data_IF_490614204771
#
_entry.id   IF_490614204771
#
_cell.length_a   1.000
_cell.length_b   1.000
_cell.length_c   1.000
_cell.angle_alpha   90.00
_cell.angle_beta   90.00
_cell.angle_gamma   90.00
#
_symmetry.space_group_name_H-M   'P 1'
#
loop_
_entity.id
_entity.type
_entity.pdbx_description
1 polymer ?
#
# COMPACT_ATOMS: atom_id res chain seq x y z
N UNK A 1 -33.15 2.99 -9.32
CA UNK A 1 -32.92 3.80 -8.16
C UNK A 1 -33.49 4.80 -7.64
N UNK A 2 -33.95 4.59 -6.21
CA UNK A 2 -34.63 5.45 -5.71
C UNK A 2 -33.09 6.66 -5.28
N UNK A 3 -32.93 7.83 -5.25
CA UNK A 3 -32.10 8.45 -4.45
C UNK A 3 -31.88 8.31 -3.23
N UNK A 4 -30.72 8.23 -2.56
CA UNK A 4 -30.75 7.62 -0.90
C UNK A 4 -31.15 9.00 -0.53
N UNK A 5 -32.02 9.52 0.47
CA UNK A 5 -32.20 10.37 1.28
C UNK A 5 -31.46 10.96 1.63
N UNK A 6 -30.71 12.11 1.43
CA UNK A 6 -29.24 13.14 2.27
C UNK A 6 -30.23 13.55 3.38
N UNK A 7 -30.95 13.50 3.85
CA UNK A 7 -31.23 13.85 5.44
C UNK A 7 -30.29 13.20 6.47
N UNK A 8 -30.04 12.04 6.36
CA UNK A 8 -29.37 11.28 7.05
C UNK A 8 -27.62 11.75 7.33
N UNK A 9 -27.27 12.35 6.07
CA UNK A 9 -26.00 12.60 6.72
C UNK A 9 -25.83 14.20 6.93
N UNK A 10 -27.34 14.45 7.74
CA UNK A 10 -26.71 16.01 8.16
C UNK A 10 -27.50 16.38 9.56
N UNK A 11 -27.56 15.23 10.35
CA UNK A 11 -27.35 14.74 11.82
C UNK A 11 -26.44 14.15 12.72
N UNK A 12 -25.28 14.61 12.62
CA UNK A 12 -24.14 14.55 13.65
C UNK A 12 -24.10 16.33 14.41
N UNK A 13 -24.53 17.08 14.08
CA UNK A 13 -24.08 18.75 14.21
C UNK A 13 -25.76 19.65 14.73
N UNK A 14 -25.78 18.78 16.16
CA UNK A 14 -26.74 19.66 16.81
C UNK A 14 -25.93 20.15 18.23
N UNK A 15 -26.01 21.35 17.61
CA UNK A 15 -25.20 22.90 18.61
C UNK A 15 -25.33 22.57 20.27
N UNK A 16 -25.02 21.34 21.14
CA UNK A 16 -24.77 21.70 22.39
C UNK A 16 -23.04 20.60 22.05
N UNK A 17 -22.57 21.50 23.05
CA UNK A 17 -21.08 20.64 23.20
C UNK A 17 -21.13 19.54 24.11
N UNK A 18 -21.21 18.34 23.97
CA UNK A 18 -21.18 16.95 24.53
C UNK A 18 -19.77 16.15 24.37
N UNK A 19 -18.39 16.42 24.45
CA UNK A 19 -17.78 15.66 24.57
C UNK A 19 -17.66 14.37 25.04
N UNK A 20 -18.25 13.78 23.79
CA UNK A 20 -17.42 12.12 24.37
C UNK A 20 -16.35 11.74 24.06
N UNK A 21 -15.33 11.73 25.20
CA UNK A 21 -14.09 11.27 25.03
C UNK A 21 -14.28 9.25 24.85
N UNK A 22 -13.96 9.52 23.69
CA UNK A 22 -13.48 7.86 23.04
C UNK A 22 -12.47 8.56 21.34
N UNK A 23 -11.69 8.56 21.59
CA UNK A 23 -10.17 8.79 20.73
C UNK A 23 -10.50 8.15 19.23
N UNK A 24 -11.94 8.50 18.44
CA UNK A 24 -12.22 8.39 17.36
C UNK A 24 -12.81 10.10 16.81
N UNK A 25 -11.78 10.76 16.31
CA UNK A 25 -12.55 12.27 15.94
C UNK A 25 -13.68 11.71 14.36
N UNK A 26 -15.17 12.78 14.86
CA UNK A 26 -16.00 12.90 14.54
C UNK A 26 -15.71 13.91 13.02
N UNK A 27 -16.00 12.72 11.74
CA UNK A 27 -15.54 13.54 10.76
C UNK A 27 -17.01 14.16 10.27
N UNK A 28 -17.31 15.68 10.10
CA UNK A 28 -18.09 16.23 9.49
C UNK A 28 -18.00 17.02 7.97
N UNK A 29 -19.13 16.16 7.38
CA UNK A 29 -19.78 16.35 5.66
C UNK A 29 -20.20 17.79 5.23
N UNK A 30 -19.54 18.51 4.06
CA UNK A 30 -20.45 19.34 3.81
C UNK A 30 -21.41 18.84 2.09
N UNK A 31 -22.52 19.99 2.30
CA UNK A 31 -23.49 19.46 1.14
C UNK A 31 -23.00 20.38 -0.11
N UNK A 32 -23.15 19.28 -1.27
CA UNK A 32 -22.96 20.17 -2.27
C UNK A 32 -23.55 21.44 -3.01
N UNK A 33 -23.20 22.09 -4.01
CA UNK A 33 -23.70 23.00 -3.88
C UNK A 33 -25.15 23.05 -4.87
N UNK A 34 -25.70 22.48 -5.70
CA UNK A 34 -26.77 22.21 -6.39
C UNK A 34 -27.86 21.99 -5.27
N UNK A 35 -27.59 22.27 -3.84
CA UNK A 35 -29.24 21.37 -3.02
C UNK A 35 -29.60 23.30 -2.72
N UNK A 36 -30.72 23.72 -3.16
CA UNK A 36 -30.88 24.66 -2.97
C UNK A 36 -32.71 24.01 -2.49
N UNK A 37 -32.91 24.49 -1.06
CA UNK A 37 -34.67 23.87 -0.31
C UNK A 37 -35.15 23.09 -0.80
N UNK A 38 -34.79 21.90 0.19
CA UNK A 38 -36.22 20.81 0.60
C UNK A 38 -37.55 21.43 0.42
N UNK A 39 -38.31 21.13 -0.21
CA UNK A 39 -39.97 21.99 0.01
C UNK A 39 -40.08 21.45 1.41
N UNK A 40 -41.30 22.65 2.26
CA UNK A 40 -41.16 22.44 3.73
C UNK A 40 -42.28 20.89 4.13
N UNK A 41 -42.79 20.68 3.00
CA UNK A 41 -43.80 19.49 3.05
C UNK A 41 -42.87 17.68 3.08
N UNK A 42 -41.73 18.03 2.93
CA UNK A 42 -40.51 17.12 2.82
C UNK A 42 -39.79 17.38 3.87
N UNK A 43 -39.92 17.82 4.64
CA UNK A 43 -39.11 18.17 5.70
C UNK A 43 -39.45 17.16 7.15
N UNK A 44 -39.34 15.93 7.40
CA UNK A 44 -39.29 15.53 8.66
C UNK A 44 -38.52 15.93 10.10
N UNK A 45 -39.34 16.35 10.78
CA UNK A 45 -38.50 17.29 12.04
C UNK A 45 -37.81 16.22 12.79
N UNK A 46 -36.60 17.35 12.80
CA UNK A 46 -35.33 16.63 13.77
C UNK A 46 -35.54 15.85 14.86
N UNK A 47 -35.14 13.87 13.98
CA UNK A 47 -35.02 13.38 15.24
C UNK A 47 -33.86 13.75 15.89
N UNK A 48 -34.47 13.49 17.51
CA UNK A 48 -33.34 13.90 18.92
C UNK A 48 -32.23 13.20 18.43
N UNK A 49 -31.27 13.19 18.71
CA UNK A 49 -29.79 12.87 18.86
C UNK A 49 -30.16 11.43 19.62
N UNK A 50 -29.33 10.11 18.80
CA UNK A 50 -29.85 8.87 19.32
C UNK A 50 -28.97 9.33 21.17
N UNK A 51 -29.59 8.72 22.23
CA UNK A 51 -29.10 8.25 23.35
C UNK A 51 -28.08 7.67 22.95
N UNK A 52 -27.11 7.23 24.12
CA UNK A 52 -26.35 6.31 23.56
C UNK A 52 -26.89 5.06 23.98
N UNK A 53 -27.49 4.43 23.14
CA UNK A 53 -28.04 3.17 23.05
C UNK A 53 -27.34 1.82 22.70
N UNK A 54 -27.48 0.74 23.08
CA UNK A 54 -26.70 -0.73 22.36
C UNK A 54 -26.38 -0.51 20.97
N UNK A 55 -27.53 0.20 19.93
CA UNK A 55 -27.57 0.32 18.63
C UNK A 55 -26.54 1.37 18.53
N UNK A 56 -26.10 2.11 18.97
CA UNK A 56 -24.68 3.64 18.62
C UNK A 56 -23.33 2.55 18.91
N UNK A 57 -23.12 1.94 19.89
CA UNK A 57 -22.65 0.94 19.83
C UNK A 57 -21.95 -0.54 18.89
N UNK A 58 -23.71 -0.26 18.69
CA UNK A 58 -23.46 -1.49 17.29
C UNK A 58 -22.96 -1.12 16.13
N UNK A 59 -23.36 0.02 16.19
CA UNK A 59 -22.78 1.24 14.83
C UNK A 59 -21.31 1.09 14.67
N UNK A 60 -20.67 0.70 15.63
CA UNK A 60 -19.49 0.72 15.70
C UNK A 60 -18.95 -0.73 15.20
N UNK A 61 -18.27 -0.93 14.03
CA UNK A 61 -18.01 -2.31 13.32
C UNK A 61 -18.52 -2.28 12.62
N UNK A 62 -19.73 -1.97 11.86
CA UNK A 62 -20.37 -2.15 11.31
C UNK A 62 -20.39 -2.93 9.50
N UNK A 63 -18.77 -1.87 9.39
CA UNK A 63 -18.13 -2.55 7.72
C UNK A 63 -17.37 -3.89 8.36
N UNK A 64 -16.95 -4.40 9.52
CA UNK A 64 -15.78 -5.09 10.14
C UNK A 64 -17.41 -6.59 10.20
N UNK A 65 -18.55 -6.19 10.10
CA UNK A 65 -19.71 -7.24 10.43
C UNK A 65 -19.73 -7.90 8.53
N UNK A 66 -20.73 -6.69 7.98
CA UNK A 66 -20.67 -6.98 6.95
C UNK A 66 -19.61 -7.49 5.98
N UNK A 67 -18.19 -7.12 6.02
CA UNK A 67 -17.57 -8.04 5.36
C UNK A 67 -17.05 -8.97 5.60
N UNK A 68 -17.04 -9.32 7.18
CA UNK A 68 -16.96 -10.36 7.67
C UNK A 68 -18.03 -12.09 7.40
N UNK A 69 -19.18 -11.19 7.56
CA UNK A 69 -20.46 -12.16 6.52
C UNK A 69 -19.93 -12.46 5.48
N UNK A 70 -20.03 -11.38 4.84
CA UNK A 70 -19.78 -12.05 3.22
C UNK A 70 -18.35 -13.09 2.99
N UNK A 71 -17.47 -12.98 3.78
CA UNK A 71 -16.51 -13.43 3.14
C UNK A 71 -16.69 -15.14 3.67
N UNK A 72 -17.44 -15.21 4.82
CA UNK A 72 -17.51 -16.26 5.73
C UNK A 72 -18.79 -17.15 4.80
N UNK A 73 -19.44 -16.59 3.97
CA UNK A 73 -20.21 -17.03 3.53
C UNK A 73 -20.05 -17.38 1.86
N UNK A 74 -19.04 -16.51 1.32
CA UNK A 74 -18.35 -16.89 -0.16
C UNK A 74 -17.26 -17.78 -0.07
N UNK A 75 -16.93 -17.81 1.09
CA UNK A 75 -15.63 -19.51 1.21
C UNK A 75 -15.95 -20.32 2.62
N UNK A 76 -16.90 -21.15 2.36
CA UNK A 76 -17.63 -21.79 3.18
C UNK A 76 -16.60 -22.96 3.83
N UNK A 77 -15.57 -23.43 3.15
CA UNK A 77 -14.57 -24.11 3.67
C UNK A 77 -13.03 -24.14 3.70
N UNK A 78 -12.97 -23.05 3.95
CA UNK A 78 -11.59 -22.23 4.25
C UNK A 78 -10.86 -22.28 5.17
N UNK A 79 -9.64 -22.70 5.56
CA UNK A 79 -8.89 -22.98 6.52
C UNK A 79 -9.43 -21.64 7.33
N UNK A 80 -9.69 -21.42 8.87
CA UNK A 80 -9.82 -19.92 9.86
C UNK A 80 -8.16 -19.54 9.67
N UNK A 81 -8.12 -19.70 9.33
CA UNK A 81 -6.31 -19.20 9.47
C UNK A 81 -6.23 -18.00 8.03
N UNK A 82 -6.74 -18.61 7.13
CA UNK A 82 -6.94 -17.85 5.53
C UNK A 82 -7.90 -17.40 5.57
N UNK A 83 -8.89 -17.70 6.68
CA UNK A 83 -10.28 -16.52 6.44
C UNK A 83 -9.85 -15.34 7.33
N UNK A 84 -9.07 -15.63 8.30
CA UNK A 84 -8.82 -14.05 9.38
C UNK A 84 -7.72 -13.37 8.67
N UNK A 85 -7.07 -14.12 7.59
CA UNK A 85 -6.29 -13.18 6.74
C UNK A 85 -7.08 -12.33 5.40
N UNK A 86 -7.47 -13.17 5.02
CA UNK A 86 -8.92 -12.45 3.93
C UNK A 86 -9.44 -11.67 4.53
N UNK A 87 -10.64 -11.76 5.82
CA UNK A 87 -11.46 -10.61 6.59
C UNK A 87 -9.74 -9.32 6.91
N UNK A 88 -9.21 -9.61 7.36
CA UNK A 88 -7.46 -8.17 7.75
C UNK A 88 -7.44 -7.52 6.51
N UNK A 89 -7.39 -8.12 5.29
CA UNK A 89 -6.91 -7.60 3.95
C UNK A 89 -7.76 -6.72 3.59
N UNK A 90 -9.55 -7.20 4.00
CA UNK A 90 -10.42 -6.63 3.46
C UNK A 90 -10.69 -5.18 4.36
N UNK A 91 -10.55 -5.25 5.86
CA UNK A 91 -10.62 -4.44 6.71
C UNK A 91 -9.71 -3.75 7.30
N UNK A 92 -8.95 -3.86 6.46
CA UNK A 92 -7.56 -2.88 7.18
C UNK A 92 -7.47 -1.53 6.76
N UNK A 93 -7.30 -0.61 7.63
CA UNK A 93 -6.88 1.14 7.48
C UNK A 93 -6.12 1.13 6.15
N UNK A 94 -5.01 0.46 5.87
CA UNK A 94 -5.04 0.75 3.96
C UNK A 94 -6.08 0.30 3.49
N UNK A 95 -7.18 -0.84 3.20
CA UNK A 95 -8.00 -0.81 2.30
C UNK A 95 -9.03 0.33 2.16
N UNK A 96 -9.29 0.31 3.59
CA UNK A 96 -10.30 1.55 3.98
C UNK A 96 -9.78 2.95 3.04
N UNK A 97 -9.27 3.12 3.28
CA UNK A 97 -8.54 4.86 2.89
C UNK A 97 -8.26 4.73 1.10
N UNK A 98 -7.65 3.35 0.87
CA UNK A 98 -8.15 3.31 -0.80
C UNK A 98 -9.16 3.59 -0.90
N UNK A 99 -10.26 2.67 -0.16
CA UNK A 99 -11.47 3.06 -1.18
C UNK A 99 -11.95 4.71 -1.10
N UNK A 100 -11.49 5.04 0.13
CA UNK A 100 -12.05 6.53 0.50
C UNK A 100 -11.47 7.34 -0.46
N UNK A 101 -10.23 7.23 -1.21
CA UNK A 101 -9.08 7.58 -2.22
C UNK A 101 -9.80 7.70 -3.59
N UNK A 102 -10.44 6.36 -3.98
CA UNK A 102 -10.90 6.20 -5.03
C UNK A 102 -12.34 6.83 -5.26
N UNK A 103 -13.08 7.25 -4.23
CA UNK A 103 -13.91 7.52 -4.27
C UNK A 103 -14.24 9.03 -4.24
N UNK A 104 -13.01 9.81 -3.80
CA UNK A 104 -12.57 11.00 -3.82
C UNK A 104 -13.43 11.82 -2.11
N UNK A 105 -13.62 10.78 -1.36
CA UNK A 105 -14.23 11.53 -0.36
C UNK A 105 -14.14 12.12 0.34
N UNK A 106 -12.83 12.63 0.34
CA UNK A 106 -12.19 13.21 1.36
C UNK A 106 -12.31 14.31 1.24
N UNK A 107 -12.98 14.59 0.06
CA UNK A 107 -13.37 16.46 -0.15
C UNK A 107 -14.41 16.61 0.25
N UNK A 108 -15.05 16.12 0.79
CA UNK A 108 -16.64 16.44 1.48
C UNK A 108 -16.44 16.03 2.78
N UNK A 109 -15.46 16.06 2.84
CA UNK A 109 -15.03 16.72 4.90
C UNK A 109 -14.93 18.21 5.32
N UNK A 110 -15.22 18.63 5.85
CA UNK A 110 -15.07 19.41 6.45
C UNK A 110 -13.91 19.55 7.35
N UNK A 111 -12.84 20.76 7.63
CA UNK A 111 -11.66 20.46 8.23
C UNK A 111 -10.48 21.76 7.98
N UNK A 112 -9.99 21.81 8.80
CA UNK A 112 -8.78 23.29 8.93
C UNK A 112 -7.71 22.19 9.23
N UNK A 113 -6.73 21.93 8.39
CA UNK A 113 -6.01 20.90 8.92
C UNK A 113 -4.72 20.95 7.74
N UNK A 114 -4.08 21.78 6.97
CA UNK A 114 -3.05 21.69 5.79
C UNK A 114 -2.03 20.22 6.11
N UNK A 115 -1.40 20.32 6.99
CA UNK A 115 -0.64 19.18 7.12
C UNK A 115 -1.33 18.00 6.76
N UNK A 116 -2.89 17.85 7.16
CA UNK A 116 -3.37 16.23 6.87
C UNK A 116 -3.54 16.36 5.53
N UNK A 117 -3.74 17.75 4.82
CA UNK A 117 -4.42 17.36 3.38
C UNK A 117 -3.10 17.24 2.28
N UNK A 118 -2.07 17.32 2.90
CA UNK A 118 -0.94 17.43 2.21
C UNK A 118 -0.48 15.53 2.45
N UNK A 119 -0.39 15.36 3.41
CA UNK A 119 -0.18 13.91 3.99
C UNK A 119 -1.31 13.33 3.13
N UNK A 120 -2.49 13.39 2.53
CA UNK A 120 -3.51 12.70 1.78
C UNK A 120 -3.48 12.88 0.63
N UNK A 121 -3.08 13.90 -0.12
CA UNK A 121 -2.37 14.28 -1.33
C UNK A 121 -1.37 13.45 -1.67
N UNK A 122 -0.29 13.23 -0.63
CA UNK A 122 1.11 12.09 -1.35
C UNK A 122 0.57 10.76 -1.26
N UNK A 123 -0.69 10.56 -0.72
CA UNK A 123 -1.58 9.11 -0.03
C UNK A 123 -2.21 8.89 -1.44
N UNK A 124 -3.15 9.86 -1.69
CA UNK A 124 -3.39 9.58 -2.83
C UNK A 124 -2.85 9.34 -4.61
N UNK A 125 -1.83 10.83 -4.52
CA UNK A 125 -0.62 10.30 -5.38
C UNK A 125 -0.08 8.71 -6.30
N UNK A 126 0.08 7.91 -4.55
CA UNK A 126 0.51 6.60 -4.48
C UNK A 126 -0.50 5.70 -4.94
N UNK A 127 -1.80 5.78 -4.64
CA UNK A 127 -2.68 5.35 -4.81
C UNK A 127 -3.20 5.15 -6.19
N UNK A 128 -2.76 6.47 -7.14
CA UNK A 128 -3.69 6.26 -8.52
C UNK A 128 -2.44 5.75 -9.15
N UNK A 129 -0.98 5.56 -8.71
CA UNK A 129 0.11 4.87 -9.35
C UNK A 129 0.14 3.26 -9.12
N UNK A 130 -0.50 2.63 -8.31
CA UNK A 130 -1.05 1.31 -8.12
C UNK A 130 -1.34 0.95 -9.22
N UNK A 131 -0.90 -0.14 -10.20
CA UNK A 131 -1.76 -0.41 -11.33
C UNK A 131 -2.55 -1.72 -10.83
N UNK A 132 -2.51 -2.21 -9.77
CA UNK A 132 -3.13 -3.96 -9.06
C UNK A 132 -4.16 -3.28 -7.67
N UNK A 133 -4.15 -4.41 -7.43
CA UNK A 133 -5.34 -4.19 -6.14
C UNK A 133 -4.03 -4.84 -5.03
N UNK A 134 -3.76 -3.51 -3.90
CA UNK A 134 -3.10 -3.97 -2.77
C UNK A 134 -3.00 -4.38 -1.80
N UNK A 135 -3.15 -5.68 -1.67
CA UNK A 135 -3.29 -6.49 -0.26
C UNK A 135 -3.15 -6.51 1.06
N UNK A 136 -1.73 -5.59 1.04
CA UNK A 136 -1.05 -5.59 2.51
C UNK A 136 -0.49 -4.17 2.48
N UNK A 137 -0.93 -3.21 2.16
CA UNK A 137 -0.69 -1.85 2.22
C UNK A 137 0.12 -1.71 1.21
N UNK A 138 0.32 -0.17 1.03
CA UNK A 138 1.29 0.26 0.07
C UNK A 138 2.64 0.88 0.33
N UNK A 139 3.07 1.80 -0.37
CA UNK A 139 4.97 2.14 0.08
C UNK A 139 4.25 3.46 0.90
N UNK A 140 3.57 3.97 0.95
CA UNK A 140 2.92 4.81 1.94
C UNK A 140 2.05 4.75 2.70
N UNK A 141 2.09 4.77 4.32
CA UNK A 141 1.48 4.66 5.31
C UNK A 141 0.12 5.71 5.09
N UNK A 142 -1.35 4.70 4.96
CA UNK A 142 -2.60 5.15 4.90
C UNK A 142 -3.04 6.23 6.24
N UNK A 143 -3.21 7.76 5.98
CA UNK A 143 -4.07 8.74 6.70
C UNK A 143 -4.95 7.68 7.23
N UNK A 144 -5.19 7.42 8.94
CA UNK A 144 -6.33 7.11 9.20
C UNK A 144 -7.43 7.65 9.31
N UNK A 145 -7.38 8.92 8.92
CA UNK A 145 -8.65 9.54 8.71
C UNK A 145 -9.85 8.97 7.25
N UNK A 146 -9.06 8.23 6.64
CA UNK A 146 -9.52 8.34 5.40
C UNK A 146 -10.40 6.45 5.54
N UNK A 147 -9.66 5.92 6.51
CA UNK A 147 -10.52 5.03 6.98
C UNK A 147 -11.58 5.54 7.94
N UNK A 148 -11.61 6.15 8.76
CA UNK A 148 -12.50 6.45 9.34
C UNK A 148 -13.68 7.22 8.89
N UNK A 149 -13.48 7.60 7.87
CA UNK A 149 -14.41 8.53 7.00
C UNK A 149 -15.59 7.10 5.80
N UNK A 150 -14.96 6.11 5.72
CA UNK A 150 -15.54 4.95 5.09
C UNK A 150 -16.61 4.22 6.28
N UNK A 151 -15.97 4.23 7.47
CA UNK A 151 -16.11 3.52 8.49
C UNK A 151 -17.73 4.50 8.76
N UNK A 152 -17.43 5.93 8.89
CA UNK A 152 -18.60 6.69 9.53
C UNK A 152 -19.82 6.68 8.50
N UNK A 153 -19.42 6.93 6.84
CA UNK A 153 -20.23 6.39 6.14
C UNK A 153 -21.24 4.94 5.86
N UNK A 154 -20.71 4.24 6.35
CA UNK A 154 -21.14 2.28 6.84
C UNK A 154 -22.41 2.75 8.02
N UNK A 155 -21.58 3.36 8.73
CA UNK A 155 -22.29 3.48 10.48
C UNK A 155 -23.51 4.44 10.05
N UNK A 156 -23.56 5.40 8.87
CA UNK A 156 -24.54 6.32 9.10
C UNK A 156 -25.97 6.17 8.15
N UNK A 157 -25.38 5.01 7.06
CA UNK A 157 -26.41 4.21 6.32
C UNK A 157 -27.16 3.11 7.10
N UNK A 158 -25.75 2.31 8.32
CA UNK A 158 -26.74 1.57 9.04
C UNK A 158 -27.80 1.88 9.82
N UNK A 159 -27.53 2.97 10.49
CA UNK A 159 -28.58 3.71 11.14
C UNK A 159 -29.57 3.96 10.61
N UNK A 160 -29.87 4.44 9.15
CA UNK A 160 -30.73 4.97 8.32
C UNK A 160 -31.56 3.82 7.66
N UNK A 161 -30.61 2.59 7.47
CA UNK A 161 -31.89 1.53 7.36
C UNK A 161 -32.29 0.61 8.57
N UNK A 162 -32.37 1.41 9.46
CA UNK A 162 -32.53 0.64 10.91
C UNK A 162 -32.30 -0.71 11.61
N UNK A 163 -30.56 -0.64 11.08
CA UNK A 163 -29.68 -1.48 11.82
C UNK A 163 -29.83 -2.66 11.06
N UNK A 164 -30.32 -2.67 9.78
CA UNK A 164 -30.64 -3.83 8.87
C UNK A 164 -29.13 -4.07 8.00
N UNK A 165 -28.44 -5.03 8.37
CA UNK A 165 -26.98 -5.52 8.28
C UNK A 165 -27.22 -6.45 6.95
N UNK A 166 -27.96 -6.36 6.19
CA UNK A 166 -28.11 -7.16 4.94
C UNK A 166 -28.65 -5.99 3.43
N UNK A 167 -29.70 -4.94 4.36
CA UNK A 167 -29.59 -3.84 3.50
C UNK A 167 -28.43 -2.67 3.37
N UNK A 168 -27.54 -2.54 4.39
CA UNK A 168 -26.36 -2.04 4.78
C UNK A 168 -25.52 -2.66 3.85
N UNK A 169 -25.35 -3.72 3.72
CA UNK A 169 -24.26 -4.61 2.64
C UNK A 169 -24.60 -4.23 1.15
N UNK A 170 -26.32 -4.25 0.56
CA UNK A 170 -26.14 -4.33 -0.53
C UNK A 170 -26.39 -2.76 -1.20
N UNK A 171 -26.20 -1.54 0.05
CA UNK A 171 -26.18 -0.46 -0.73
C UNK A 171 -24.60 -0.09 -0.49
N UNK A 172 -23.74 -0.49 0.57
CA UNK A 172 -22.55 0.02 0.44
C UNK A 172 -21.20 -0.90 -0.36
N UNK A 173 -21.51 -2.27 -0.52
CA UNK A 173 -20.91 -3.23 -1.12
C UNK A 173 -20.16 -2.52 -2.71
N UNK A 174 -20.89 -1.86 -3.14
CA UNK A 174 -20.35 -0.87 -4.47
C UNK A 174 -19.06 0.03 -3.64
N UNK A 175 -19.46 0.28 -2.84
CA UNK A 175 -17.82 1.66 -2.33
C UNK A 175 -16.78 0.41 -2.03
N UNK A 176 -16.79 -0.79 -1.74
CA UNK A 176 -15.82 -1.64 -1.21
C UNK A 176 -15.28 -2.24 -2.43
N UNK A 177 -15.65 -1.94 -3.47
CA UNK A 177 -14.65 -2.77 -4.87
C UNK A 177 -13.62 -1.91 -5.21
N UNK A 178 -12.93 -2.28 -5.49
CA UNK A 178 -12.52 -4.05 -5.83
C UNK A 178 -12.28 -4.29 -4.20
N UNK A 179 -12.51 -5.76 -3.94
CA UNK A 179 -12.47 -6.28 -2.70
C UNK A 179 -10.80 -7.43 -2.69
N UNK A 180 -10.30 -7.46 -1.95
CA UNK A 180 -9.30 -8.23 -2.39
C UNK A 180 -9.80 -10.01 -2.03
N UNK A 181 -9.48 -10.55 -2.85
CA UNK A 181 -9.69 -12.14 -2.70
C UNK A 181 -8.55 -13.09 -2.23
N UNK A 182 -9.15 -14.35 -2.21
CA UNK A 182 -8.03 -15.31 -1.78
C UNK A 182 -7.15 -15.36 -2.80
N UNK A 183 -7.08 -15.37 -4.35
CA UNK A 183 -6.03 -15.38 -5.15
C UNK A 183 -5.24 -14.18 -5.10
N UNK A 184 -6.04 -13.03 -4.84
CA UNK A 184 -5.15 -11.71 -4.77
C UNK A 184 -4.10 -11.70 -3.56
N UNK A 185 -4.33 -12.85 -2.24
CA UNK A 185 -3.94 -12.80 -1.34
C UNK A 185 -2.29 -14.25 -1.99
N UNK A 186 -3.15 -14.58 -2.43
CA UNK A 186 -1.85 -15.88 -3.26
C UNK A 186 -0.83 -15.62 -4.00
N UNK A 187 -1.35 -14.38 -4.90
CA UNK A 187 -0.47 -13.82 -5.80
C UNK A 187 0.86 -12.86 -4.96
N UNK A 188 -0.01 -12.15 -3.79
CA UNK A 188 0.65 -10.76 -3.04
C UNK A 188 1.04 -11.73 -1.29
N UNK A 189 1.65 -12.59 -0.99
CA UNK A 189 1.97 -13.05 -0.03
C UNK A 189 2.57 -12.10 0.93
N UNK A 190 2.20 -12.27 2.46
CA UNK A 190 2.87 -11.50 3.34
C UNK A 190 4.30 -11.67 3.48
N UNK A 191 5.20 -10.76 2.92
CA UNK A 191 6.69 -11.08 2.86
C UNK A 191 7.23 -11.44 4.36
N UNK A 192 6.31 -10.69 5.63
CA UNK A 192 6.91 -11.38 6.81
C UNK A 192 6.62 -12.86 7.56
N UNK A 193 5.15 -13.04 7.10
CA UNK A 193 4.70 -14.40 7.31
C UNK A 193 5.78 -15.13 6.81
N UNK A 194 5.66 -14.83 4.50
CA UNK A 194 6.18 -16.30 4.37
C UNK A 194 8.09 -16.08 4.23
N UNK A 195 8.12 -15.25 4.63
CA UNK A 195 10.05 -15.45 5.77
C UNK A 195 9.83 -16.22 6.82
N UNK A 196 8.89 -16.22 7.85
CA UNK A 196 9.31 -16.84 8.56
C UNK A 196 8.94 -18.50 8.13
N UNK A 197 7.57 -19.03 7.49
CA UNK A 197 7.53 -19.97 6.80
C UNK A 197 8.74 -20.81 6.43
N UNK A 198 9.32 -19.86 5.23
CA UNK A 198 10.59 -20.27 4.31
C UNK A 198 11.62 -20.93 5.24
N UNK A 199 11.81 -20.12 6.26
CA UNK A 199 12.72 -20.46 7.56
C UNK A 199 12.56 -21.96 8.40
N UNK A 200 11.15 -21.31 8.66
CA UNK A 200 10.73 -22.91 10.06
C UNK A 200 10.77 -24.65 9.05
N UNK A 201 10.45 -23.82 7.27
CA UNK A 201 10.35 -25.06 6.59
C UNK A 201 11.94 -25.82 6.84
N UNK A 202 13.20 -25.24 6.58
CA UNK A 202 14.04 -25.52 6.72
C UNK A 202 14.66 -25.86 7.84
N UNK A 203 14.37 -25.79 8.89
CA UNK A 203 14.44 -25.55 10.43
C UNK A 203 15.73 -24.53 10.92
N UNK A 204 15.38 -23.39 10.46
CA UNK A 204 15.48 -22.31 10.70
C UNK A 204 14.92 -21.14 11.53
N UNK A 205 15.28 -20.35 12.61
CA UNK A 205 15.06 -19.55 13.60
C UNK A 205 15.45 -18.18 12.91
N UNK A 206 14.01 -17.64 12.66
CA UNK A 206 14.02 -15.59 12.21
C UNK A 206 14.31 -15.22 13.68
N UNK A 207 15.04 -14.09 13.48
CA UNK A 207 14.84 -13.21 14.31
C UNK A 207 15.20 -11.09 13.84
N UNK A 208 13.67 -10.62 13.82
CA UNK A 208 13.73 -9.34 13.39
C UNK A 208 14.05 -8.47 14.10
N UNK A 209 15.11 -7.74 14.34
CA UNK A 209 15.44 -6.62 15.06
C UNK A 209 15.56 -5.24 15.16
N UNK A 210 14.61 -4.41 15.21
CA UNK A 210 14.34 -3.34 15.32
C UNK A 210 15.11 -2.21 16.00
N UNK A 211 15.85 -1.21 15.40
CA UNK A 211 16.59 0.20 15.66
C UNK A 211 16.49 1.27 15.12
N UNK A 212 16.99 2.10 15.47
CA UNK A 212 17.01 4.12 14.70
C UNK A 212 18.00 4.01 14.06
N UNK A 213 18.20 4.39 12.73
CA UNK A 213 19.06 4.94 12.47
C UNK A 213 19.20 6.70 11.87
N UNK A 214 20.05 7.55 13.03
CA UNK A 214 19.75 9.10 12.67
C UNK A 214 18.25 9.71 12.88
N UNK A 215 17.33 9.23 12.35
CA UNK A 215 16.00 9.98 11.97
C UNK A 215 14.67 8.68 11.21
N UNK A 216 15.46 7.40 10.74
CA UNK A 216 14.35 6.79 10.26
C UNK A 216 14.47 5.40 10.93
N UNK A 217 13.29 4.62 11.07
CA UNK A 217 13.31 3.54 11.89
C UNK A 217 13.63 2.01 10.45
N UNK A 218 14.49 0.94 11.31
CA UNK A 218 15.51 -0.01 10.53
C UNK A 218 15.20 -1.07 11.15
N UNK A 219 14.52 -2.23 10.08
CA UNK A 219 14.30 -3.46 10.87
C UNK A 219 15.67 -4.38 10.21
N UNK A 220 16.31 -4.90 10.75
CA UNK A 220 17.31 -6.13 10.93
C UNK A 220 16.65 -7.40 10.77
N UNK A 221 16.76 -8.06 9.42
CA UNK A 221 16.44 -9.47 10.12
C UNK A 221 17.24 -10.69 10.01
N UNK A 222 17.50 -11.37 10.79
CA UNK A 222 18.87 -12.52 11.51
C UNK A 222 17.90 -13.74 11.09
N UNK A 223 18.97 -14.53 10.56
CA UNK A 223 18.16 -16.11 10.43
C UNK A 223 19.73 -17.31 11.41
N UNK A 224 19.17 -17.65 12.34
CA UNK A 224 20.03 -19.04 13.06
C UNK A 224 21.36 -17.38 13.78
N UNK A 225 21.07 -16.62 14.30
CA UNK A 225 21.43 -15.40 14.42
C UNK A 225 22.46 -14.51 13.27
N UNK A 226 22.91 -15.26 12.40
CA UNK A 226 23.49 -14.47 10.97
C UNK A 226 22.48 -13.39 10.15
N UNK A 227 23.43 -12.31 10.23
CA UNK A 227 22.47 -10.88 9.69
C UNK A 227 22.25 -11.65 8.06
N UNK A 228 21.04 -11.30 7.58
CA UNK A 228 20.39 -11.39 6.39
C UNK A 228 20.10 -10.60 5.35
N UNK A 229 19.55 -9.77 5.66
CA UNK A 229 19.21 -8.61 5.27
C UNK A 229 18.44 -7.40 6.21
N UNK A 230 18.39 -5.89 6.09
CA UNK A 230 17.94 -4.76 7.05
C UNK A 230 17.02 -3.84 5.93
N UNK A 231 16.06 -3.50 6.25
CA UNK A 231 14.77 -2.22 5.61
C UNK A 231 14.71 -0.99 6.19
N UNK A 232 14.63 -0.15 5.63
CA UNK A 232 14.55 1.64 6.21
C UNK A 232 13.29 2.01 5.66
N UNK A 233 12.38 2.62 7.03
CA UNK A 233 11.45 3.49 6.29
C UNK A 233 11.16 4.73 7.90
N UNK A 234 10.41 4.90 7.35
CA UNK A 234 9.96 6.34 7.81
C UNK A 234 9.03 5.62 9.33
N UNK A 235 7.74 4.40 9.04
CA UNK A 235 7.54 3.59 9.68
C UNK A 235 8.17 2.19 10.18
N UNK A 236 7.54 2.08 11.65
CA UNK A 236 8.43 0.85 11.40
C UNK A 236 8.23 -0.82 10.65
N UNK A 237 6.12 -0.77 11.00
CA UNK A 237 5.97 -1.66 9.91
C UNK A 237 6.67 -1.72 8.43
N UNK A 238 6.26 -0.54 7.95
CA UNK A 238 7.16 -0.49 6.51
C UNK A 238 8.53 -1.20 6.65
N UNK A 239 9.29 -0.96 7.63
CA UNK A 239 10.45 -1.09 7.29
C UNK A 239 11.26 -2.62 7.67
N UNK A 240 9.84 -3.21 8.42
CA UNK A 240 9.91 -4.79 9.21
C UNK A 240 9.49 -5.63 7.35
N UNK A 241 8.52 -4.78 7.07
CA UNK A 241 8.08 -5.48 5.78
C UNK A 241 8.90 -5.30 4.57
N UNK A 242 9.70 -4.16 4.47
CA UNK A 242 11.16 -3.87 3.57
C UNK A 242 12.06 -4.61 4.06
N UNK A 243 12.73 -5.01 4.57
CA UNK A 243 13.61 -6.15 5.85
C UNK A 243 13.39 -7.37 5.35
N UNK A 244 11.76 -7.71 5.48
CA UNK A 244 11.24 -8.91 5.36
C UNK A 244 11.75 -9.69 3.79
N UNK A 245 10.91 -8.66 2.79
CA UNK A 245 11.09 -8.90 1.52
C UNK A 245 12.51 -9.20 0.67
N UNK A 246 13.64 -8.35 1.21
CA UNK A 246 15.01 -8.10 1.19
C UNK A 246 15.20 -9.66 1.98
N UNK A 247 15.29 -9.79 3.01
CA UNK A 247 15.55 -11.44 3.52
C UNK A 247 15.14 -12.47 2.60
N UNK A 248 13.95 -12.68 2.44
CA UNK A 248 13.30 -13.15 0.87
C UNK A 248 13.84 -13.98 0.09
N UNK A 249 14.18 -12.14 -0.62
CA UNK A 249 15.28 -12.57 -1.84
C UNK A 249 16.33 -13.14 -2.02
N UNK A 250 17.40 -12.91 -0.54
CA UNK A 250 18.40 -13.16 -0.28
C UNK A 250 18.33 -14.63 -0.07
N UNK A 251 17.24 -15.28 0.49
CA UNK A 251 17.38 -16.52 1.20
C UNK A 251 17.20 -17.49 0.16
N UNK A 252 15.77 -16.94 -1.10
CA UNK A 252 16.06 -17.84 -2.10
C UNK A 252 16.96 -18.27 -3.08
N UNK A 253 17.73 -17.35 -3.28
CA UNK A 253 19.43 -17.40 -3.77
C UNK A 253 20.14 -18.79 -3.03
N UNK A 254 19.91 -18.75 -2.03
CA UNK A 254 20.81 -19.39 -0.89
C UNK A 254 20.17 -20.77 -0.67
N UNK A 255 19.00 -21.15 -0.71
CA UNK A 255 18.28 -22.65 -0.55
C UNK A 255 18.05 -23.02 -1.93
N UNK A 256 17.81 -24.35 -1.85
CA UNK A 256 17.36 -25.16 -3.34
C UNK A 256 15.74 -25.28 -3.33
N UNK A 257 15.10 -24.05 -4.74
CA UNK A 257 13.97 -23.71 -4.66
C UNK A 257 12.97 -24.83 -4.76
N UNK A 258 12.21 -25.29 -3.91
CA UNK A 258 10.72 -25.96 -4.58
C UNK A 258 10.05 -25.14 -5.46
N UNK A 259 9.58 -25.74 -6.11
CA UNK A 259 8.26 -25.33 -7.91
C UNK A 259 7.12 -23.99 -7.30
N UNK A 260 7.09 -23.79 -6.42
CA UNK A 260 6.29 -23.05 -5.97
C UNK A 260 6.47 -21.14 -5.83
N UNK A 261 7.63 -21.36 -5.59
CA UNK A 261 8.17 -19.27 -6.08
C UNK A 261 8.44 -18.51 -7.22
N UNK A 262 8.39 -20.06 -8.48
CA UNK A 262 8.83 -19.30 -9.73
C UNK A 262 7.82 -18.23 -10.15
N UNK A 263 6.47 -18.01 -9.55
CA UNK A 263 5.46 -17.31 -10.26
C UNK A 263 5.75 -16.21 -9.46
N UNK A 264 6.49 -15.35 -8.09
CA UNK A 264 6.68 -14.69 -7.50
C UNK A 264 7.46 -13.73 -8.25
N UNK A 265 8.73 -14.20 -9.08
CA UNK A 265 9.53 -13.28 -9.45
C UNK A 265 9.46 -12.04 -10.87
N UNK A 266 8.31 -12.22 -11.40
CA UNK A 266 7.31 -11.51 -12.29
C UNK A 266 6.83 -10.02 -12.05
N UNK A 267 6.78 -9.93 -10.90
CA UNK A 267 6.12 -8.60 -10.27
C UNK A 267 6.78 -7.56 -9.45
N UNK A 268 8.37 -8.23 -9.31
CA UNK A 268 8.73 -7.21 -8.60
C UNK A 268 10.23 -6.77 -9.47
N UNK A 269 10.28 -5.80 -10.57
CA UNK A 269 11.21 -5.12 -11.13
C UNK A 269 10.86 -4.10 -10.22
N UNK A 270 11.45 -3.52 -9.23
CA UNK A 270 11.76 -2.54 -8.36
C UNK A 270 13.43 -2.59 -7.84
N UNK A 271 14.46 -2.10 -9.06
CA UNK A 271 15.85 -1.35 -8.82
C UNK A 271 16.41 -1.91 -8.03
N UNK A 272 16.64 -3.76 -7.42
CA UNK A 272 18.41 -4.06 -6.92
C UNK A 272 19.11 -3.60 -7.69
N UNK A 273 20.01 -1.97 -7.48
CA UNK A 273 21.49 -1.82 -7.83
C UNK A 273 22.27 -3.12 -7.83
N UNK A 274 22.80 -3.48 -9.14
CA UNK A 274 24.00 -4.17 -8.66
C UNK A 274 25.32 -3.26 -7.78
N UNK A 275 25.77 -3.90 -6.53
CA UNK A 275 26.91 -3.18 -6.09
C UNK A 275 27.68 -3.25 -6.73
N UNK A 276 28.53 -1.95 -7.17
CA UNK A 276 30.08 -2.20 -8.36
C UNK A 276 29.08 -2.38 -9.47
N UNK A 277 28.19 -2.27 -10.45
CA UNK A 277 27.93 -2.53 -11.43
C UNK A 277 28.55 -1.94 -12.81
N UNK A 278 29.09 -0.56 -12.41
CA UNK A 278 30.05 0.03 -13.43
C UNK A 278 31.05 -0.80 -13.69
N UNK A 279 32.03 -1.35 -12.74
CA UNK A 279 33.06 -1.69 -12.55
C UNK A 279 32.59 -3.02 -12.88
N UNK A 280 31.42 -3.86 -12.28
CA UNK A 280 31.44 -5.61 -13.06
C UNK A 280 30.81 -5.71 -14.52
N UNK A 281 30.26 -4.41 -15.26
CA UNK A 281 29.92 -4.58 -16.48
C UNK A 281 31.05 -4.37 -17.39
N UNK A 282 32.23 -3.58 -16.37
CA UNK A 282 33.86 -3.53 -17.60
C UNK A 282 34.45 -4.01 -17.59
N UNK A 283 34.29 -5.28 -16.65
CA UNK A 283 34.95 -6.71 -16.65
C UNK A 283 34.31 -7.87 -17.57
N UNK A 284 32.90 -7.40 -17.47
CA UNK A 284 32.19 -8.23 -18.60
C UNK A 284 32.27 -8.13 -19.91
N UNK A 285 32.48 -6.93 -20.50
CA UNK A 285 32.94 -6.37 -21.34
C UNK A 285 34.32 -7.14 -21.71
N UNK A 286 35.19 -7.10 -20.85
CA UNK A 286 36.67 -7.14 -21.23
C UNK A 286 36.61 -8.86 -21.59
N UNK A 287 35.95 -9.86 -20.49
CA UNK A 287 35.71 -11.03 -20.42
C UNK A 287 35.27 -11.35 -21.95
N UNK A 288 33.84 -10.82 -22.71
CA UNK A 288 33.18 -11.20 -24.05
C UNK A 288 33.96 -10.85 -24.83
N UNK A 289 35.49 -9.65 -24.68
CA UNK A 289 35.70 -9.17 -25.98
C UNK A 289 35.30 -8.12 -26.89
N UNK A 290 34.22 -7.53 -25.90
CA UNK A 290 33.59 -6.09 -26.32
C UNK A 290 34.11 -5.27 -26.04
N UNK A 291 33.80 -3.86 -27.13
CA UNK A 291 34.26 -2.60 -26.34
C UNK A 291 34.33 -2.44 -25.58
N UNK A 292 34.85 -1.56 -24.49
CA UNK A 292 34.26 -0.64 -23.65
C UNK A 292 32.97 0.09 -23.15
N UNK A 293 32.43 -0.31 -22.23
CA UNK A 293 31.05 0.72 -21.69
C UNK A 293 31.35 2.29 -22.34
N UNK A 294 30.68 2.50 -22.38
CA UNK A 294 30.59 4.34 -22.94
C UNK A 294 29.03 4.66 -22.19
N UNK A 295 29.87 6.00 -21.31
CA UNK A 295 28.64 6.17 -20.35
C UNK A 295 28.32 7.68 -20.53
N UNK A 296 27.72 8.86 -20.59
CA UNK A 296 26.59 9.86 -20.55
C UNK A 296 25.66 9.95 -20.13
N UNK A 297 26.26 11.10 -18.93
CA UNK A 297 25.28 12.14 -18.59
C UNK A 297 23.63 12.79 -19.26
N UNK A 298 22.48 12.22 -19.60
CA UNK A 298 21.65 12.80 -20.00
C UNK A 298 20.72 13.69 -19.42
N UNK A 299 21.02 13.62 -18.26
CA UNK A 299 20.11 14.41 -17.46
C UNK A 299 20.98 15.31 -16.30
N UNK A 300 20.72 16.72 -15.65
CA UNK A 300 21.54 17.24 -14.74
C UNK A 300 19.81 18.27 -14.00
N UNK A 301 19.34 17.75 -13.60
CA UNK A 301 18.41 18.70 -12.69
C UNK A 301 18.43 19.33 -11.09
N UNK A 302 17.75 20.10 -10.48
CA UNK A 302 17.84 20.53 -9.80
C UNK A 302 18.75 21.81 -9.16
N UNK A 303 18.37 22.62 -7.99
CA UNK A 303 19.41 23.14 -7.42
C UNK A 303 20.84 22.79 -6.82
N UNK A 304 21.98 23.22 -6.70
CA UNK A 304 23.18 22.62 -6.53
C UNK A 304 23.45 21.92 -5.17
N UNK A 305 22.02 21.99 -3.92
CA UNK A 305 22.08 21.37 -2.72
C UNK A 305 21.52 20.26 -2.89
N UNK A 306 20.71 19.89 -3.66
CA UNK A 306 19.65 18.81 -4.25
C UNK A 306 19.26 18.43 -5.79
N UNK A 307 20.90 18.23 -6.23
CA UNK A 307 21.33 17.82 -8.04
C UNK A 307 20.95 16.80 -8.24
N UNK A 308 20.13 15.91 -9.30
CA UNK A 308 19.89 14.89 -9.50
C UNK A 308 20.59 14.91 -10.86
N UNK A 309 20.97 13.23 -11.18
CA UNK A 309 21.77 12.64 -12.71
C UNK A 309 21.08 11.12 -12.82
N UNK A 310 20.99 11.49 -14.40
CA UNK A 310 20.57 10.35 -15.02
C UNK A 310 21.73 10.33 -15.88
N UNK A 311 22.34 8.97 -16.01
CA UNK A 311 23.27 8.54 -16.78
C UNK A 311 22.84 7.26 -18.05
N UNK A 312 23.19 7.66 -18.73
CA UNK A 312 23.06 6.51 -19.84
C UNK A 312 24.39 5.67 -20.05
N UNK A 313 24.47 4.51 -20.51
CA UNK A 313 25.46 3.63 -20.97
C UNK A 313 24.89 2.75 -21.76
N UNK A 314 26.26 2.81 -23.48
CA UNK A 314 26.32 2.23 -24.27
C UNK A 314 27.21 0.88 -24.55
N UNK A 315 27.21 -0.21 -24.94
CA UNK A 315 27.72 -1.20 -25.44
C UNK A 315 27.27 -1.87 -26.61
N UNK A 316 28.83 -2.10 -26.78
CA UNK A 316 28.79 -2.79 -28.90
C UNK A 316 29.05 -4.00 -28.65
N UNK A 317 27.92 -4.71 -28.82
CA UNK A 317 27.65 -6.37 -29.07
C UNK A 317 27.63 -6.78 -30.40
N UNK A 318 28.26 -8.12 -30.31
CA UNK A 318 28.14 -8.76 -31.93
C UNK A 318 26.34 -8.86 -32.71
N UNK A 319 26.10 -8.78 -31.70
CA UNK A 319 24.09 -8.76 -32.16
C UNK A 319 23.73 -7.00 -32.17
N UNK A 320 24.84 -6.28 -31.93
CA UNK A 320 24.48 -4.43 -32.70
C UNK A 320 24.84 -3.81 -31.24
N UNK A 321 24.34 -2.46 -31.40
CA UNK A 321 24.60 -1.33 -29.93
C UNK A 321 23.46 -1.65 -28.91
N UNK A 322 23.39 -1.76 -27.60
CA UNK A 322 22.99 -2.14 -26.57
C UNK A 322 22.52 -0.37 -25.68
N UNK A 323 21.83 -0.22 -25.70
CA UNK A 323 21.51 1.33 -24.84
C UNK A 323 20.56 1.10 -23.48
N UNK A 324 21.73 1.82 -22.56
CA UNK A 324 20.24 1.72 -21.35
C UNK A 324 20.54 3.08 -20.47
N UNK A 325 19.62 3.41 -19.68
CA UNK A 325 19.42 4.65 -19.11
C UNK A 325 18.84 4.27 -17.98
N UNK A 326 19.79 4.80 -16.77
CA UNK A 326 19.50 4.65 -15.15
C UNK A 326 18.94 5.32 -14.88
N UNK A 327 18.60 4.83 -13.50
CA UNK A 327 17.64 6.07 -12.49
C UNK A 327 18.31 7.49 -12.47
N UNK A 328 17.43 8.30 -11.44
CA UNK A 328 18.25 9.58 -10.71
C UNK A 328 18.52 9.16 -9.91
N UNK A 329 20.13 9.62 -9.69
CA UNK A 329 21.05 9.51 -8.76
C UNK A 329 21.61 11.50 -7.84
N UNK A 330 21.50 10.89 -7.03
CA UNK A 330 22.28 12.54 -5.88
C UNK A 330 23.88 12.25 -6.62
N UNK A 331 24.10 11.79 -7.10
CA UNK A 331 25.66 11.62 -7.67
C UNK A 331 26.22 10.78 -9.13
N UNK A 332 26.49 11.67 -9.77
CA UNK A 332 27.42 11.09 -10.89
C UNK A 332 27.56 9.51 -10.84
N UNK A 333 28.17 8.65 -10.21
CA UNK A 333 29.22 7.72 -10.50
C UNK A 333 27.89 6.89 -9.63
N UNK A 334 27.14 7.18 -9.12
CA UNK A 334 25.46 6.02 -8.57
C UNK A 334 24.88 6.35 -9.97
N UNK A 335 24.56 7.06 -10.48
CA UNK A 335 23.76 7.56 -11.42
C UNK A 335 24.75 6.13 -12.69
N UNK A 336 25.68 6.49 -13.27
CA UNK A 336 26.50 5.72 -14.00
C UNK A 336 26.39 4.13 -13.30
N UNK A 337 26.21 3.98 -11.75
CA UNK A 337 26.55 2.68 -11.22
C UNK A 337 25.27 2.23 -12.22
N UNK A 338 23.82 3.01 -11.52
CA UNK A 338 22.26 2.76 -11.84
C UNK A 338 21.74 1.78 -13.48
N UNK A 339 23.21 3.03 -14.47
CA UNK A 339 22.99 2.33 -16.13
C UNK A 339 23.03 1.54 -15.67
N UNK A 340 24.46 1.42 -15.35
CA UNK A 340 25.44 -0.28 -15.60
C UNK A 340 24.60 -1.52 -14.92
N UNK A 341 23.58 -1.53 -14.25
CA UNK A 341 22.88 -2.11 -13.34
C UNK A 341 21.66 -3.11 -14.21
N UNK A 342 21.03 -1.56 -15.58
CA UNK A 342 20.17 -2.32 -15.42
C UNK A 342 20.55 -2.92 -16.82
N UNK A 343 21.99 -2.44 -17.73
CA UNK A 343 22.67 -2.87 -18.28
C UNK A 343 22.78 -4.34 -18.41
N UNK A 344 23.51 -4.86 -17.28
CA UNK A 344 24.05 -6.23 -16.94
C UNK A 344 22.88 -7.32 -16.58
N UNK A 345 21.73 -6.23 -16.17
CA UNK A 345 20.07 -7.32 -16.16
C UNK A 345 19.17 -8.20 -17.49
N UNK A 346 19.32 -6.73 -18.27
CA UNK A 346 19.41 -7.04 -19.78
C UNK A 346 20.06 -7.89 -20.33
N UNK A 347 21.64 -7.76 -20.26
CA UNK A 347 22.35 -8.63 -20.38
C UNK A 347 22.12 -10.69 -20.15
N UNK A 348 21.68 -10.14 -18.98
CA UNK A 348 21.31 -11.60 -18.17
C UNK A 348 20.03 -12.01 -18.40
N UNK A 349 18.96 -11.43 -19.02
CA UNK A 349 18.11 -11.99 -19.53
C UNK A 349 17.85 -12.12 -21.55
N UNK A 350 18.78 -11.45 -21.50
CA UNK A 350 18.42 -11.60 -23.20
C UNK A 350 19.27 -13.06 -23.84
N UNK A 351 20.06 -13.65 -22.98
CA UNK A 351 20.83 -14.94 -23.07
C UNK A 351 22.20 -14.50 -23.99
N UNK A 352 22.95 -12.96 -23.51
CA UNK A 352 24.43 -12.74 -23.93
C UNK A 352 25.24 -13.49 -23.12
N UNK A 353 25.13 -13.83 -21.90
CA UNK A 353 25.80 -13.79 -20.70
C UNK A 353 26.02 -15.13 -20.66
#
# INVERSE_FOLDING_TARGET
MNPIDPAVFFYMGGSTTTTYSSSKSCVEFHAPPDWSSVPPDVAVAPRPPPRPSAEMEAAVGAVERIIGNHIFLAYPNIDPGDLSLLRSANISTEKLARVAVRHGLYRFVRRNAPALDEKVREFAESVYNEEDAVAHGGSIKAPKVLADIVESIAAAIYVDVNFDLQRLWVIFRGLLEPMVTLEDLMQQPQPVTMLFELCQKHGKQVDIRHWRDESKNVASVYVDGKFVASGSSEHKEIAKLNAAKLALCKLSKSLPITNGLSQIMDGISESFEIEGAKQKLHELCGKKKWPKPVYKIEKEEGPAHERTFVSSVQISTANGKLFMMGDDKSRVRDADNSAASLMIRALQESDFL
#
